data_IF_429404559912
#
_entry.id   IF_429404559912
#
_cell.length_a   1.000
_cell.length_b   1.000
_cell.length_c   1.000
_cell.angle_alpha   90.00
_cell.angle_beta   90.00
_cell.angle_gamma   90.00
#
_symmetry.space_group_name_H-M   'P 1'
#
loop_
_entity.id
_entity.type
_entity.pdbx_description
1 polymer ?
#
# COMPACT_ATOMS: atom_id res chain seq x y z
N UNK A 1 19.85 10.16 44.07
CA UNK A 1 19.75 11.27 42.74
C UNK A 1 20.84 11.55 42.14
N UNK A 2 20.39 11.38 40.84
CA UNK A 2 21.30 11.44 39.45
C UNK A 2 20.02 12.09 39.12
N UNK A 3 20.92 13.36 38.43
CA UNK A 3 19.81 14.43 38.08
C UNK A 3 18.89 13.92 36.91
N UNK A 4 17.41 14.67 37.11
CA UNK A 4 16.53 14.89 35.87
C UNK A 4 16.82 16.40 35.50
N UNK A 5 17.88 16.06 33.69
CA UNK A 5 18.51 17.51 33.73
C UNK A 5 18.26 17.00 32.01
N UNK A 6 16.94 16.42 31.45
CA UNK A 6 17.34 15.89 30.05
C UNK A 6 15.91 16.74 29.66
N UNK A 7 15.98 17.40 28.58
CA UNK A 7 14.47 18.27 27.65
C UNK A 7 13.52 19.09 28.09
N UNK A 8 14.42 20.14 28.59
CA UNK A 8 13.53 21.21 27.97
C UNK A 8 14.20 21.58 26.60
N UNK A 9 13.33 21.74 25.67
CA UNK A 9 13.84 21.96 24.41
C UNK A 9 14.02 23.50 24.02
N UNK A 10 15.25 23.61 23.43
CA UNK A 10 15.82 24.97 23.22
C UNK A 10 15.25 25.78 22.36
N UNK A 11 14.62 27.09 23.00
CA UNK A 11 13.81 28.18 21.70
C UNK A 11 13.99 27.62 20.73
N UNK A 12 14.85 27.45 20.04
CA UNK A 12 15.25 27.00 18.58
C UNK A 12 14.24 25.71 17.84
N UNK A 13 14.46 24.81 19.27
CA UNK A 13 14.15 23.14 18.36
C UNK A 13 12.41 23.79 18.66
N UNK A 14 11.70 24.36 19.49
CA UNK A 14 10.26 24.68 19.66
C UNK A 14 9.60 25.88 18.21
N UNK A 15 10.41 26.60 17.72
CA UNK A 15 10.54 27.12 16.16
C UNK A 15 10.06 26.39 15.32
N UNK A 16 11.64 25.49 15.46
CA UNK A 16 11.25 24.19 14.16
C UNK A 16 10.00 23.41 13.77
N UNK A 17 9.55 23.44 14.76
CA UNK A 17 8.82 22.25 15.38
C UNK A 17 7.55 22.97 14.50
N UNK A 18 6.90 24.08 15.26
CA UNK A 18 6.36 24.85 15.08
C UNK A 18 5.97 24.73 13.33
N UNK A 19 7.03 25.67 12.37
CA UNK A 19 7.06 25.08 10.86
C UNK A 19 7.29 24.36 10.56
N UNK A 20 7.69 23.40 10.93
CA UNK A 20 7.23 21.49 10.29
C UNK A 20 5.94 21.41 10.04
N UNK A 21 5.39 21.47 11.54
CA UNK A 21 3.62 21.10 11.18
C UNK A 21 2.79 21.81 10.42
N UNK A 22 3.62 23.06 10.58
CA UNK A 22 2.63 23.92 9.50
C UNK A 22 2.86 23.66 7.90
N UNK A 23 4.51 23.01 7.74
CA UNK A 23 4.38 22.72 6.14
C UNK A 23 3.86 21.72 5.73
N UNK A 24 3.63 20.85 7.10
CA UNK A 24 3.53 18.60 6.24
C UNK A 24 2.15 19.18 5.33
N UNK A 25 1.00 19.68 6.04
CA UNK A 25 0.13 19.50 5.46
C UNK A 25 -0.26 20.08 3.76
N UNK A 26 1.17 20.94 3.35
CA UNK A 26 0.94 21.14 1.88
C UNK A 26 1.92 20.31 1.45
N UNK A 27 3.00 20.24 2.09
CA UNK A 27 3.93 18.97 1.10
C UNK A 27 2.90 17.72 1.23
N UNK A 28 2.22 17.03 1.70
CA UNK A 28 0.91 16.08 1.37
C UNK A 28 0.27 16.24 0.15
N UNK A 29 -0.33 17.64 0.54
CA UNK A 29 -0.67 18.09 -1.34
C UNK A 29 -0.48 18.05 -2.22
N UNK A 30 0.65 19.10 -2.49
CA UNK A 30 1.54 18.79 -3.21
C UNK A 30 2.13 17.57 -4.18
N UNK A 31 2.27 16.49 -2.77
CA UNK A 31 2.88 15.70 -3.12
C UNK A 31 1.50 14.26 -3.75
N UNK A 32 0.67 14.27 -2.87
CA UNK A 32 -0.57 14.02 -3.19
C UNK A 32 -0.87 14.23 -4.53
N UNK A 33 -1.09 15.52 -5.07
CA UNK A 33 -1.71 15.69 -6.46
C UNK A 33 -0.86 15.56 -7.36
N UNK A 34 0.80 15.66 -7.61
CA UNK A 34 1.96 15.26 -8.32
C UNK A 34 1.40 13.45 -8.36
N UNK A 35 1.24 12.71 -7.43
CA UNK A 35 0.85 11.30 -7.37
C UNK A 35 -0.49 10.98 -8.59
N UNK A 36 -1.42 11.86 -8.47
CA UNK A 36 -2.25 11.54 -9.26
C UNK A 36 -2.18 11.81 -10.15
N UNK A 37 -1.52 13.00 -10.70
CA UNK A 37 -1.15 13.29 -12.15
C UNK A 37 -0.54 12.76 -12.94
N UNK A 38 0.74 11.46 -11.56
CA UNK A 38 1.35 10.98 -12.48
C UNK A 38 0.83 9.24 -12.76
N UNK A 39 0.21 9.16 -11.91
CA UNK A 39 -1.21 8.15 -12.32
C UNK A 39 -1.83 7.94 -13.31
N UNK A 40 -2.24 9.48 -13.58
CA UNK A 40 -3.51 9.55 -15.37
C UNK A 40 -2.29 9.77 -16.38
N UNK A 41 -1.19 10.50 -15.99
CA UNK A 41 0.04 10.43 -17.14
C UNK A 41 0.46 9.22 -17.41
N UNK A 42 0.89 8.34 -16.43
CA UNK A 42 1.23 6.80 -16.68
C UNK A 42 -0.23 5.56 -17.63
N UNK A 43 -0.92 6.07 -17.26
CA UNK A 43 -2.25 5.55 -18.11
C UNK A 43 -2.21 6.41 -19.81
N UNK A 44 -2.42 7.67 -19.51
CA UNK A 44 -2.13 7.85 -21.08
C UNK A 44 -1.43 8.03 -22.26
N UNK A 45 0.01 7.61 -21.46
CA UNK A 45 1.25 7.16 -21.66
C UNK A 45 1.42 5.93 -22.41
N UNK A 46 0.21 4.91 -21.63
CA UNK A 46 0.51 3.34 -22.10
C UNK A 46 1.62 2.97 -21.57
N UNK A 47 2.12 3.23 -19.99
CA UNK A 47 3.15 2.89 -19.51
C UNK A 47 3.57 1.36 -19.05
N UNK A 48 3.93 0.86 -20.02
CA UNK A 48 3.89 -0.57 -19.81
C UNK A 48 4.67 -1.27 -18.00
N UNK A 49 4.92 -0.67 -17.56
CA UNK A 49 5.77 -0.84 -16.15
C UNK A 49 4.88 -0.08 -14.87
N UNK A 50 4.27 1.09 -15.26
CA UNK A 50 2.86 2.32 -14.04
C UNK A 50 2.03 1.23 -14.42
N UNK A 51 1.53 0.66 -15.89
CA UNK A 51 -0.04 0.49 -15.61
C UNK A 51 -0.23 -1.30 -15.98
N UNK A 52 0.99 -1.66 -17.05
CA UNK A 52 0.85 -2.61 -17.47
C UNK A 52 0.91 -3.62 -16.27
N UNK A 53 1.40 -3.49 -15.56
CA UNK A 53 2.09 -4.72 -13.93
C UNK A 53 0.81 -4.56 -13.27
N UNK A 54 -0.52 -3.51 -12.91
CA UNK A 54 -2.03 -3.56 -12.43
C UNK A 54 -2.81 -4.45 -13.60
N UNK A 55 -2.26 -4.44 -14.73
CA UNK A 55 -3.45 -5.07 -15.46
C UNK A 55 -3.15 -6.40 -15.84
N UNK A 56 -2.14 -7.29 -15.16
CA UNK A 56 -2.10 -8.82 -14.75
C UNK A 56 -2.77 -9.35 -14.36
N UNK A 57 -3.81 -10.36 -15.66
CA UNK A 57 -5.16 -11.09 -15.50
C UNK A 57 -4.94 -12.53 -15.55
N UNK A 58 -6.26 -13.13 -15.01
CA UNK A 58 -6.33 -14.91 -15.55
C UNK A 58 -7.07 -15.03 -16.77
N UNK A 59 -7.05 -14.08 -17.71
CA UNK A 59 -7.88 -14.49 -18.85
C UNK A 59 -6.77 -15.71 -19.82
N UNK A 60 -5.39 -15.62 -19.28
CA UNK A 60 -4.53 -16.44 -19.54
C UNK A 60 -4.32 -17.60 -19.22
N UNK A 61 -5.18 -17.86 -17.81
CA UNK A 61 -5.37 -19.15 -16.71
C UNK A 61 -4.25 -18.63 -15.76
N UNK A 62 -4.27 -19.49 -14.59
CA UNK A 62 -4.16 -18.95 -13.41
C UNK A 62 -2.70 -18.70 -13.52
N UNK A 63 -2.12 -17.22 -13.07
CA UNK A 63 -0.97 -16.99 -13.04
C UNK A 63 -0.53 -16.01 -11.84
N UNK A 64 0.39 -15.72 -11.29
CA UNK A 64 1.17 -15.15 -10.07
C UNK A 64 0.80 -13.94 -10.01
N UNK A 65 0.11 -13.06 -9.31
CA UNK A 65 -0.17 -11.56 -9.38
C UNK A 65 -1.68 -11.46 -9.65
N UNK A 66 -2.29 -12.35 -10.51
CA UNK A 66 -3.04 -11.75 -11.60
C UNK A 66 -4.34 -11.22 -10.90
N UNK A 67 -5.13 -10.91 -9.86
CA UNK A 67 -6.38 -11.19 -9.32
C UNK A 67 -6.74 -9.85 -9.03
N UNK A 68 -5.44 -8.72 -8.86
CA UNK A 68 -6.51 -7.44 -9.32
C UNK A 68 -6.59 -6.76 -10.53
N UNK A 69 -5.83 -7.41 -11.50
CA UNK A 69 -6.07 -6.99 -12.57
C UNK A 69 -7.25 -7.71 -13.28
N UNK A 70 -7.26 -9.36 -12.73
CA UNK A 70 -8.59 -9.81 -13.35
C UNK A 70 -9.93 -9.19 -12.77
N UNK A 71 -10.01 -8.20 -11.63
CA UNK A 71 -10.97 -7.38 -10.78
C UNK A 71 -10.90 -6.47 -12.08
N UNK A 72 -10.41 -6.07 -12.46
CA UNK A 72 -9.64 -4.71 -13.29
C UNK A 72 -10.80 -5.16 -14.51
N UNK A 73 -10.30 -5.84 -14.94
CA UNK A 73 -10.66 -6.73 -16.14
C UNK A 73 -12.23 -6.85 -16.20
N UNK A 74 -12.98 -7.58 -15.40
CA UNK A 74 -14.42 -7.84 -15.72
C UNK A 74 -14.97 -6.54 -15.12
N UNK A 75 -14.27 -5.83 -14.49
CA UNK A 75 -15.16 -3.99 -14.14
C UNK A 75 -15.07 -3.76 -15.91
N UNK A 76 -13.81 -3.30 -15.97
CA UNK A 76 -13.41 -2.65 -18.10
C UNK A 76 -14.75 -3.06 -19.08
N UNK A 77 -15.22 -5.14 -18.70
CA UNK A 77 -16.04 -5.78 -19.41
C UNK A 77 -17.16 -5.13 -19.76
N UNK A 78 -17.68 -5.26 -18.31
CA UNK A 78 -18.96 -4.52 -17.86
C UNK A 78 -19.53 -3.22 -18.30
N UNK A 79 -18.57 -2.56 -17.97
CA UNK A 79 -19.08 -0.30 -18.42
C UNK A 79 -18.65 -0.33 -19.67
N UNK A 80 -17.89 -0.99 -20.08
CA UNK A 80 -16.73 -0.80 -21.92
C UNK A 80 -15.74 0.26 -21.16
N UNK A 81 -15.83 0.81 -20.33
CA UNK A 81 -14.53 1.82 -19.84
C UNK A 81 -13.11 0.86 -19.73
N UNK A 82 -12.22 1.92 -20.28
CA UNK A 82 -10.72 1.35 -20.55
C UNK A 82 -10.13 0.71 -19.12
N UNK A 83 -9.28 -0.37 -19.19
CA UNK A 83 -8.77 -0.82 -18.09
C UNK A 83 -7.97 0.13 -17.46
N UNK A 84 -7.23 0.78 -18.26
CA UNK A 84 -6.22 1.39 -17.70
C UNK A 84 -6.73 3.13 -17.22
N UNK A 85 -7.58 3.18 -17.43
CA UNK A 85 -8.58 4.07 -16.09
C UNK A 85 -8.73 3.73 -14.83
N UNK A 86 -9.34 3.00 -14.79
CA UNK A 86 -9.68 1.94 -13.15
C UNK A 86 -8.17 1.49 -13.11
N UNK A 87 -7.16 1.54 -13.40
CA UNK A 87 -5.41 1.16 -12.75
C UNK A 87 -5.27 2.44 -12.04
N UNK A 88 -5.15 3.61 -12.73
CA UNK A 88 -5.00 4.98 -12.64
C UNK A 88 -6.23 5.25 -11.09
N UNK A 89 -7.31 4.67 -11.38
CA UNK A 89 -7.84 5.35 -10.41
C UNK A 89 -7.97 4.34 -8.78
N UNK A 90 -8.00 3.28 -9.43
CA UNK A 90 -7.35 2.67 -8.01
C UNK A 90 -5.81 2.92 -7.43
N UNK A 91 -4.88 3.21 -8.19
CA UNK A 91 -3.67 3.66 -7.64
C UNK A 91 -3.73 5.00 -7.26
N UNK A 92 -4.32 6.03 -7.23
CA UNK A 92 -4.78 7.19 -6.27
C UNK A 92 -5.65 6.84 -5.52
N UNK A 93 -6.67 6.03 -5.05
CA UNK A 93 -7.25 5.71 -4.04
C UNK A 93 -6.39 4.78 -2.96
N UNK A 94 -5.41 3.96 -3.27
CA UNK A 94 -4.26 3.32 -2.71
C UNK A 94 -3.32 4.26 -2.10
N UNK A 95 -2.93 5.52 -2.42
CA UNK A 95 -1.73 6.37 -2.39
C UNK A 95 -2.97 7.20 -1.63
N UNK A 96 -4.09 7.64 -1.90
CA UNK A 96 -4.55 8.10 -0.73
C UNK A 96 -4.99 8.08 0.44
N UNK A 97 -5.07 6.83 0.93
CA UNK A 97 -4.90 5.53 1.78
C UNK A 97 -3.82 6.22 2.64
N UNK A 98 -2.74 5.79 1.85
CA UNK A 98 -1.59 5.48 2.42
C UNK A 98 -0.91 7.27 2.76
N UNK A 99 -1.03 8.50 2.24
CA UNK A 99 -0.77 9.56 2.98
C UNK A 99 -2.01 10.25 3.70
N UNK A 100 -3.30 10.27 3.50
CA UNK A 100 -4.07 10.22 4.81
C UNK A 100 -3.58 9.50 6.13
N UNK A 101 -3.48 8.11 6.15
CA UNK A 101 -3.03 7.74 7.16
C UNK A 101 -1.59 8.32 7.88
N UNK A 102 -0.64 7.93 6.62
CA UNK A 102 0.67 8.39 7.43
C UNK A 102 0.73 9.90 7.76
N UNK A 103 -0.25 10.58 7.05
CA UNK A 103 -0.15 11.94 7.82
C UNK A 103 -0.90 12.81 9.16
N UNK A 104 -2.16 11.56 9.52
CA UNK A 104 -2.31 11.45 10.77
C UNK A 104 -1.46 10.83 11.60
N UNK A 105 -0.43 10.08 11.25
CA UNK A 105 0.51 9.17 11.99
C UNK A 105 1.27 10.75 12.53
N UNK A 106 2.13 11.33 11.48
CA UNK A 106 3.29 12.38 11.59
C UNK A 106 2.45 13.55 12.10
N UNK A 107 1.45 14.13 12.40
CA UNK A 107 0.57 15.51 13.05
C UNK A 107 0.27 14.64 14.30
N UNK A 108 0.89 13.82 14.50
CA UNK A 108 0.38 13.25 16.18
C UNK A 108 1.68 13.01 17.12
N UNK A 109 3.19 13.41 16.08
CA UNK A 109 3.83 13.56 17.07
C UNK A 109 4.39 14.86 17.44
N UNK A 110 4.81 15.04 18.53
CA UNK A 110 4.93 16.35 18.96
C UNK A 110 6.70 16.59 18.16
N UNK A 111 7.79 15.77 18.66
CA UNK A 111 8.88 16.06 17.03
C UNK A 111 9.12 15.38 15.90
N UNK A 112 8.60 16.38 15.10
CA UNK A 112 8.65 16.06 13.96
C UNK A 112 9.73 16.31 12.98
N UNK A 113 11.10 16.48 13.76
CA UNK A 113 12.71 17.21 13.35
C UNK A 113 13.20 15.85 13.22
N UNK A 114 12.89 14.91 14.33
CA UNK A 114 13.87 13.40 14.03
C UNK A 114 12.78 12.61 12.79
N UNK A 115 12.46 13.37 11.76
CA UNK A 115 11.56 12.63 11.01
C UNK A 115 11.93 13.23 9.36
N UNK A 116 12.24 14.62 9.66
CA UNK A 116 12.42 15.84 8.84
C UNK A 116 13.18 15.11 7.45
N UNK A 117 14.39 14.14 7.53
CA UNK A 117 14.88 13.27 6.69
C UNK A 117 14.43 12.21 6.16
N UNK A 118 13.31 11.72 6.99
CA UNK A 118 12.67 10.76 6.22
C UNK A 118 11.11 11.19 5.99
N UNK A 119 10.67 12.46 5.68
CA UNK A 119 9.46 13.12 5.09
C UNK A 119 10.10 13.47 3.59
N UNK A 120 10.70 14.18 3.72
CA UNK A 120 11.58 14.91 2.86
C UNK A 120 11.99 14.15 1.89
N UNK A 121 13.03 13.13 1.97
CA UNK A 121 13.37 12.07 1.75
C UNK A 121 12.48 11.91 -0.23
N UNK A 122 13.49 11.56 -0.96
CA UNK A 122 13.13 10.88 -2.34
C UNK A 122 12.88 9.80 -2.70
N UNK A 123 12.58 8.81 -1.34
CA UNK A 123 12.61 7.22 -1.33
C UNK A 123 10.90 7.34 -0.72
N UNK A 124 10.47 8.27 0.56
CA UNK A 124 9.15 7.59 0.82
C UNK A 124 8.02 7.88 0.59
N UNK A 125 7.78 9.56 0.24
CA UNK A 125 6.75 9.78 -0.05
C UNK A 125 6.59 10.79 -1.23
N UNK A 126 7.79 10.92 -2.01
CA UNK A 126 7.97 11.42 -3.49
C UNK A 126 8.10 10.29 -4.43
N UNK A 127 9.10 8.98 -3.98
CA UNK A 127 9.44 7.98 -4.92
C UNK A 127 9.21 7.78 -6.22
N UNK A 128 7.32 7.76 -6.29
CA UNK A 128 6.43 7.53 -7.37
C UNK A 128 6.50 8.80 -8.34
N UNK A 129 6.53 9.84 -7.78
CA UNK A 129 7.13 11.09 -9.23
C UNK A 129 8.33 11.33 -9.01
N UNK A 130 10.08 10.51 -8.21
CA UNK A 130 10.90 10.77 -8.87
C UNK A 130 11.31 9.44 -10.06
N UNK A 131 10.54 8.63 -10.01
CA UNK A 131 10.59 7.37 -10.61
C UNK A 131 9.16 6.99 -11.62
N UNK A 132 9.23 7.85 -12.61
CA UNK A 132 7.82 8.04 -13.11
C UNK A 132 7.79 7.34 -14.59
N UNK A 133 9.06 7.36 -14.76
CA UNK A 133 9.06 6.04 -16.34
C UNK A 133 9.94 4.88 -15.39
N UNK A 134 10.45 4.26 -14.53
CA UNK A 134 11.39 3.34 -14.26
C UNK A 134 10.73 2.29 -13.43
N UNK A 135 8.97 2.42 -13.44
CA UNK A 135 8.52 1.92 -12.33
C UNK A 135 8.17 2.55 -11.44
N UNK A 136 7.52 3.46 -11.26
CA UNK A 136 6.76 4.41 -9.57
C UNK A 136 5.48 3.70 -9.63
N UNK A 137 4.59 4.07 -9.09
CA UNK A 137 3.10 3.19 -8.43
C UNK A 137 3.17 1.68 -8.06
N UNK A 138 4.09 0.71 -7.99
CA UNK A 138 4.36 -0.61 -7.72
C UNK A 138 2.73 -0.58 -7.03
N UNK A 139 2.77 -2.06 -6.64
CA UNK A 139 1.40 -2.43 -5.73
C UNK A 139 1.60 -2.65 -4.36
N UNK A 140 2.95 -2.55 -3.75
CA UNK A 140 3.45 -2.44 -2.48
C UNK A 140 2.83 -1.34 -1.65
N UNK A 141 2.26 0.03 -2.58
CA UNK A 141 1.24 1.08 -2.01
C UNK A 141 0.05 0.32 -1.69
N UNK A 142 -0.48 -0.88 -1.48
CA UNK A 142 -1.72 -1.57 -1.17
C UNK A 142 -1.38 -1.88 0.56
N UNK A 143 -0.09 -2.30 0.62
CA UNK A 143 0.61 -2.88 1.55
C UNK A 143 0.89 -1.65 2.49
N UNK A 144 1.45 -0.45 2.27
CA UNK A 144 1.95 0.29 2.72
C UNK A 144 0.71 1.31 3.32
N UNK A 145 -0.44 1.67 2.52
CA UNK A 145 -1.78 1.69 3.23
C UNK A 145 -2.53 1.08 4.17
N UNK A 146 -2.20 -0.06 3.86
CA UNK A 146 -2.98 -1.33 4.78
C UNK A 146 -2.09 -1.00 6.76
N UNK A 147 -0.69 -1.21 6.03
CA UNK A 147 0.26 -1.04 7.42
C UNK A 147 0.12 0.40 7.76
N UNK A 148 -0.19 1.54 7.80
CA UNK A 148 -0.12 3.12 7.97
C UNK A 148 -1.56 2.84 8.80
N UNK A 149 -2.68 2.33 7.67
CA UNK A 149 -3.88 2.14 8.60
C UNK A 149 -3.85 1.45 10.03
N UNK A 150 -3.60 0.27 10.06
CA UNK A 150 -3.59 -0.15 11.26
C UNK A 150 -2.37 0.06 11.92
N UNK A 151 -1.53 0.83 12.04
CA UNK A 151 -0.87 1.28 12.91
C UNK A 151 -1.23 2.82 13.89
N UNK A 152 -1.99 3.82 12.52
CA UNK A 152 -2.85 4.57 13.08
C UNK A 152 -4.51 3.95 13.69
N UNK A 153 -4.77 3.12 14.08
CA UNK A 153 -6.05 2.27 14.68
C UNK A 153 -5.10 1.64 15.50
N UNK A 154 -4.34 1.31 16.37
CA UNK A 154 -3.27 0.76 17.07
C UNK A 154 -3.30 1.82 17.77
N UNK A 155 -2.70 3.26 17.76
CA UNK A 155 -2.58 4.37 18.29
C UNK A 155 -4.19 5.07 18.91
N UNK A 156 -4.93 4.83 18.14
CA UNK A 156 -5.98 5.22 18.90
C UNK A 156 -6.44 4.49 19.83
N UNK A 157 -6.78 5.46 20.80
CA UNK A 157 -7.92 4.72 22.03
C UNK A 157 -8.47 3.96 22.21
N UNK A 158 -8.88 3.36 20.93
CA UNK A 158 -10.14 2.73 20.89
C UNK A 158 -9.67 1.12 20.18
N UNK A 159 -9.45 0.24 21.53
CA UNK A 159 -8.63 -1.04 20.97
C UNK A 159 -9.40 -2.21 20.38
N UNK A 160 -11.06 -2.22 20.95
CA UNK A 160 -11.70 -3.29 19.86
C UNK A 160 -11.52 -2.85 18.83
N UNK A 161 -12.06 -1.42 18.45
CA UNK A 161 -11.76 -1.43 16.83
C UNK A 161 -10.73 -1.36 16.17
N UNK A 162 -9.43 -1.01 16.88
CA UNK A 162 -8.10 -2.32 16.32
C UNK A 162 -8.14 -3.58 16.34
N UNK A 163 -8.66 -3.79 17.05
CA UNK A 163 -8.54 -5.56 17.02
C UNK A 163 -9.40 -6.02 15.36
N UNK A 164 -10.66 -5.19 15.89
CA UNK A 164 -11.33 -5.99 14.44
C UNK A 164 -10.78 -5.20 13.08
N UNK A 165 -10.29 -4.13 13.32
CA UNK A 165 -9.50 -4.06 11.97
C UNK A 165 -8.38 -4.40 11.32
N UNK A 166 -7.69 -5.16 12.30
CA UNK A 166 -6.69 -5.78 12.47
C UNK A 166 -7.01 -7.28 11.80
N UNK A 167 -8.09 -7.93 12.72
CA UNK A 167 -8.16 -8.90 12.02
C UNK A 167 -8.87 -9.29 10.47
N UNK A 168 -9.69 -8.50 10.63
CA UNK A 168 -10.44 -8.49 8.91
C UNK A 168 -9.01 -7.66 8.14
N UNK A 169 -8.68 -7.21 8.23
CA UNK A 169 -6.70 -7.29 7.52
C UNK A 169 -6.21 -8.66 7.15
N UNK A 170 -6.24 -9.50 8.12
CA UNK A 170 -5.67 -10.57 7.91
C UNK A 170 -6.33 -11.45 7.44
N UNK A 171 -8.04 -11.63 7.57
CA UNK A 171 -8.67 -12.49 6.71
C UNK A 171 -8.82 -11.90 4.96
N UNK A 172 -8.14 -10.71 4.92
CA UNK A 172 -8.43 -10.31 3.49
C UNK A 172 -6.96 -10.48 2.67
N UNK A 173 -6.32 -10.86 3.44
CA UNK A 173 -4.52 -11.09 3.08
C UNK A 173 -4.43 -11.89 2.18
N UNK A 174 -5.22 -13.09 1.86
CA UNK A 174 -4.79 -13.97 0.79
C UNK A 174 -5.13 -13.51 -0.55
N UNK A 175 -6.33 -12.23 -0.47
CA UNK A 175 -6.06 -11.90 -1.82
C UNK A 175 -5.08 -10.86 -1.84
N UNK A 176 -4.80 -9.84 -1.23
CA UNK A 176 -3.66 -9.14 -1.05
C UNK A 176 -2.37 -10.15 -1.30
N UNK A 177 -1.61 -11.42 -1.40
CA UNK A 177 -0.73 -12.17 -1.82
C UNK A 177 -1.52 -12.48 -3.64
N UNK A 178 -2.50 -12.93 -3.51
CA UNK A 178 -2.88 -13.06 -5.21
C UNK A 178 -2.88 -11.39 -5.66
N UNK A 179 -2.68 -10.85 -5.41
CA UNK A 179 -2.28 -9.49 -6.06
C UNK A 179 -1.15 -9.27 -6.20
N UNK A 180 -0.13 -9.24 -5.47
CA UNK A 180 1.19 -9.96 -5.17
C UNK A 180 2.24 -10.15 -4.52
N UNK A 181 2.45 -11.17 -4.85
CA UNK A 181 3.11 -12.48 -4.12
C UNK A 181 4.34 -12.10 -3.39
N UNK A 182 4.44 -11.19 -3.27
CA UNK A 182 5.84 -10.41 -2.87
C UNK A 182 5.61 -9.90 -1.38
N UNK A 183 4.08 -9.38 -1.31
CA UNK A 183 3.32 -8.77 0.16
C UNK A 183 3.42 -10.22 1.00
N UNK A 184 3.25 -11.59 0.71
CA UNK A 184 3.11 -12.26 1.69
C UNK A 184 4.75 -12.04 3.00
N UNK A 185 6.14 -11.44 1.86
CA UNK A 185 7.17 -11.67 2.86
C UNK A 185 6.72 -10.20 3.98
N UNK A 186 6.07 -9.11 3.90
CA UNK A 186 5.60 -8.12 4.38
C UNK A 186 4.51 -8.29 5.56
N UNK A 187 3.97 -9.31 5.63
CA UNK A 187 2.64 -10.21 6.59
C UNK A 187 3.71 -9.65 7.74
N UNK A 188 4.73 -9.91 8.39
CA UNK A 188 5.74 -10.01 9.75
C UNK A 188 5.47 -9.11 10.17
N UNK A 189 5.75 -8.26 9.18
CA UNK A 189 5.15 -6.26 9.75
C UNK A 189 3.83 -6.29 10.43
N UNK A 190 2.71 -6.56 9.97
CA UNK A 190 1.47 -6.23 10.29
C UNK A 190 1.48 -7.45 11.52
N UNK A 191 2.02 -8.69 11.86
CA UNK A 191 1.96 -9.44 13.12
C UNK A 191 2.84 -8.41 14.03
N UNK A 192 4.17 -7.70 13.74
CA UNK A 192 4.59 -6.99 14.81
C UNK A 192 3.50 -5.76 15.45
N UNK A 193 2.72 -4.89 14.71
CA UNK A 193 2.06 -3.72 15.05
C UNK A 193 1.12 -4.87 16.13
N UNK A 194 0.18 -5.65 15.76
CA UNK A 194 -0.66 -6.81 16.87
C UNK A 194 0.49 -7.31 18.58
N UNK A 195 1.48 -7.33 17.75
CA UNK A 195 2.52 -7.78 19.01
C UNK A 195 2.52 -6.69 19.93
N UNK A 196 2.49 -5.35 19.08
CA UNK A 196 3.15 -4.56 19.88
C UNK A 196 2.33 -3.70 20.56
N UNK A 197 1.31 -3.25 20.59
CA UNK A 197 -0.29 -2.69 20.79
C UNK A 197 -1.63 -3.83 20.99
N UNK A 198 -1.63 -5.07 20.88
CA UNK A 198 -2.17 -6.17 21.49
C UNK A 198 -2.65 -7.10 22.34
N UNK A 199 -3.37 -7.24 22.99
CA UNK A 199 -3.31 -8.62 23.98
C UNK A 199 -3.79 -9.67 24.18
N UNK A 200 -2.38 -10.94 23.74
CA UNK A 200 -2.30 -11.88 23.47
C UNK A 200 -2.92 -12.58 24.55
N UNK A 201 -3.89 -13.35 24.04
CA UNK A 201 -4.34 -14.65 24.95
C UNK A 201 -3.81 -15.73 24.18
N UNK A 202 -4.24 -16.89 24.96
CA UNK A 202 -4.18 -18.39 24.27
C UNK A 202 -5.21 -18.62 22.83
N UNK A 203 -6.60 -18.00 23.57
CA UNK A 203 -7.52 -17.91 22.29
C UNK A 203 -7.10 -17.13 21.19
N UNK A 204 -6.60 -15.98 21.63
CA UNK A 204 -6.28 -15.00 20.12
C UNK A 204 -4.85 -15.39 19.87
N UNK A 205 -4.12 -15.91 20.15
CA UNK A 205 -3.04 -16.85 19.43
C UNK A 205 -3.46 -18.07 18.36
N UNK A 206 -4.59 -18.99 19.18
CA UNK A 206 -5.42 -19.96 18.07
C UNK A 206 -5.73 -19.35 16.81
N UNK A 207 -6.50 -18.55 16.89
CA UNK A 207 -7.01 -17.60 16.43
C UNK A 207 -6.17 -16.74 15.20
N UNK A 208 -5.38 -16.38 15.36
CA UNK A 208 -4.20 -15.81 14.62
C UNK A 208 -3.42 -16.70 13.67
N UNK A 209 -3.44 -17.93 14.16
CA UNK A 209 -2.97 -19.19 13.36
C UNK A 209 -3.74 -20.09 12.66
N UNK A 210 -5.32 -20.02 12.85
CA UNK A 210 -6.05 -20.68 12.22
C UNK A 210 -6.50 -19.17 10.76
N UNK A 211 -6.01 -17.38 11.04
CA UNK A 211 -6.49 -16.92 10.15
C UNK A 211 -5.36 -16.97 8.69
N UNK A 212 -4.50 -16.56 9.76
CA UNK A 212 -2.85 -16.67 8.65
C UNK A 212 -2.57 -18.17 7.82
N UNK A 213 -3.26 -19.41 8.58
CA UNK A 213 -3.20 -20.65 7.33
C UNK A 213 -3.69 -20.33 5.86
N UNK A 214 -4.45 -20.07 5.53
CA UNK A 214 -4.85 -19.20 4.17
C UNK A 214 -3.84 -18.52 3.32
N UNK A 215 -3.89 -17.45 4.43
CA UNK A 215 -2.32 -16.93 3.55
C UNK A 215 -1.13 -17.57 3.17
N UNK A 216 -0.77 -18.60 3.96
CA UNK A 216 0.54 -19.28 3.71
C UNK A 216 -0.04 -20.19 2.74
N UNK A 217 -1.18 -20.86 2.69
CA UNK A 217 -1.50 -21.75 1.59
C UNK A 217 -1.26 -21.09 0.21
N UNK A 218 -2.08 -19.60 0.19
CA UNK A 218 -1.91 -19.12 -1.16
C UNK A 218 -0.88 -18.62 -1.44
N UNK A 219 0.44 -18.70 -0.84
CA UNK A 219 1.87 -18.20 -1.08
C UNK A 219 2.53 -19.29 -1.71
N UNK A 220 2.16 -20.35 -1.03
CA UNK A 220 2.75 -21.42 -1.90
C UNK A 220 1.97 -22.03 -2.90
N UNK A 221 0.64 -21.96 -2.87
CA UNK A 221 0.08 -22.02 -4.44
C UNK A 221 0.93 -20.92 -5.34
N UNK A 222 1.25 -19.63 -5.02
CA UNK A 222 1.79 -18.53 -6.12
C UNK A 222 3.52 -19.37 -6.31
N UNK A 223 4.13 -19.18 -5.31
CA UNK A 223 5.17 -20.02 -5.92
C UNK A 223 5.38 -21.55 -6.61
N UNK A 224 4.33 -22.41 -6.55
CA UNK A 224 4.51 -23.72 -7.20
C UNK A 224 3.91 -23.69 -8.39
N UNK A 225 3.08 -22.62 -9.27
CA UNK A 225 2.32 -22.16 -10.34
C UNK A 225 3.33 -21.80 -11.20
N UNK A 226 3.66 -22.97 -12.11
CA UNK A 226 4.71 -22.38 -13.41
C UNK A 226 3.83 -20.94 -14.44
N UNK A 227 5.24 -20.40 -14.51
CA UNK A 227 4.69 -19.27 -15.61
C UNK A 227 5.08 -19.99 -17.28
N UNK A 228 4.06 -19.85 -17.94
CA UNK A 228 4.21 -20.34 -19.42
C UNK A 228 3.63 -18.79 -20.29
N UNK A 229 4.68 -18.99 -21.29
CA UNK A 229 4.98 -17.39 -22.24
C UNK A 229 2.96 -17.51 -23.12
N UNK A 230 2.73 -18.49 -23.02
CA UNK A 230 1.45 -18.58 -24.11
C UNK A 230 0.32 -17.91 -23.04
N UNK A 231 0.47 -17.75 -21.80
CA UNK A 231 -0.39 -17.13 -20.92
C UNK A 231 -0.01 -15.46 -21.15
N UNK A 232 0.89 -15.08 -21.23
CA UNK A 232 1.14 -13.50 -21.53
C UNK A 232 0.34 -13.16 -22.86
N UNK A 233 0.63 -13.84 -23.92
CA UNK A 233 0.01 -13.56 -25.25
C UNK A 233 -1.33 -13.46 -24.94
N UNK A 234 -2.23 -14.45 -24.71
CA UNK A 234 -3.42 -14.38 -24.05
C UNK A 234 -4.13 -13.24 -22.81
N UNK A 235 -3.31 -13.18 -22.18
CA UNK A 235 -3.49 -11.70 -21.22
C UNK A 235 -3.27 -10.82 -22.09
N UNK A 236 -2.33 -10.19 -22.85
CA UNK A 236 -2.35 -9.19 -23.88
C UNK A 236 -3.34 -8.77 -25.22
N UNK A 237 -3.88 -10.61 -25.31
CA UNK A 237 -5.15 -10.45 -26.54
C UNK A 237 -5.99 -9.99 -25.59
N UNK A 238 -6.72 -10.50 -24.61
CA UNK A 238 -7.63 -9.81 -23.67
C UNK A 238 -7.66 -8.60 -23.72
N UNK A 239 -6.64 -7.66 -23.46
CA UNK A 239 -6.57 -6.19 -22.53
C UNK A 239 -7.05 -5.51 -23.83
N UNK A 240 -6.05 -5.99 -25.10
CA UNK A 240 -6.80 -5.32 -26.50
C UNK A 240 -8.09 -5.16 -26.92
N UNK A 241 -8.62 -6.59 -26.80
CA UNK A 241 -10.12 -6.53 -27.29
C UNK A 241 -10.77 -5.47 -26.25
N UNK A 242 -10.32 -5.38 -25.12
CA UNK A 242 -11.24 -3.91 -23.92
C UNK A 242 -10.20 -2.97 -23.89
N UNK A 243 -10.00 -2.49 -25.34
CA UNK A 243 -9.32 -1.36 -26.02
C UNK A 243 -7.79 -0.83 -24.97
N UNK A 244 -7.38 -1.56 -24.48
CA UNK A 244 -6.13 -1.57 -23.84
C UNK A 244 -5.04 -1.98 -24.77
N UNK A 245 -3.99 -1.42 -25.56
CA UNK A 245 -3.16 -2.06 -26.01
C UNK A 245 -1.88 -1.40 -24.96
N UNK A 246 -0.85 -2.01 -24.60
CA UNK A 246 0.47 -2.18 -24.23
C UNK A 246 1.41 -2.19 -25.12
#
# INVERSE_FOLDING_TARGET
>A
MIGVDYLLPHYGEEKTEIILHKILPYFYWVVFISTVMGAFNGYLDHNPWTIGDWLVNYQGGMVRRGLLGDVIYQIARYTHINPGLYTAFLQSIFYAIFFFFSYLLLKAQPILSSFSLLIFSPFLFTFQINSLQDGGYRKEIIFFGILALNVWMARTKRFELFERIFFITLLVYPAIILTHEMLALCLPYLLVVYLSFGKLTEKKIITLFIILLPSVIVFIICVLLPFKASQVEDILISLARENYAL
#
